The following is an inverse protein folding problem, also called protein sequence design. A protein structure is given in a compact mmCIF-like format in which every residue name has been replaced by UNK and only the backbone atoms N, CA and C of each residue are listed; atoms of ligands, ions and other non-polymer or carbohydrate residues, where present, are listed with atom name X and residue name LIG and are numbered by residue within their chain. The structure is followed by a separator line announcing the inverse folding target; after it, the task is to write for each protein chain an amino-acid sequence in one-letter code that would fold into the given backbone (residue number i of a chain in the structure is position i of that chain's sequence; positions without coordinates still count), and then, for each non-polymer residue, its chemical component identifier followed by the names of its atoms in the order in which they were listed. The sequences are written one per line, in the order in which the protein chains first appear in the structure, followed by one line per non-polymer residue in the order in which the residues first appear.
data_IF_384867893747
#
_entry.id   IF_384867893747
#
_cell.length_a   1.000
_cell.length_b   1.000
_cell.length_c   1.000
_cell.angle_alpha   90.00
_cell.angle_beta   90.00
_cell.angle_gamma   90.00
#
_symmetry.space_group_name_H-M   'P 1'
#
loop_
_entity.id
_entity.type
_entity.pdbx_description
1 polymer ?
#
# COMPACT_ATOMS: atom_id res chain seq x y z
N UNK A 1 -13.52 -7.60 -14.90
CA UNK A 1 -11.65 -7.94 -14.70
C UNK A 1 -10.95 -7.03 -13.75
N UNK A 2 -10.10 -7.39 -13.16
CA UNK A 2 -9.27 -6.14 -12.59
C UNK A 2 -8.36 -5.51 -13.72
N UNK A 3 -7.63 -3.92 -13.54
CA UNK A 3 -7.60 -3.20 -14.22
C UNK A 3 -6.06 -3.18 -14.02
N UNK A 4 -5.50 -3.86 -12.73
CA UNK A 4 -4.05 -4.80 -12.44
C UNK A 4 -4.31 -5.82 -11.98
N UNK A 5 -3.39 -7.08 -12.34
CA UNK A 5 -3.39 -8.11 -10.70
C UNK A 5 -1.60 -8.68 -11.33
N UNK A 6 -1.20 -8.76 -9.60
CA UNK A 6 0.44 -9.04 -9.57
C UNK A 6 0.51 -8.54 -7.77
N UNK A 7 2.22 -8.53 -8.14
CA UNK A 7 2.77 -8.21 -6.70
C UNK A 7 2.87 -6.46 -6.21
N UNK A 8 3.22 -6.08 -5.40
CA UNK A 8 3.62 -4.87 -5.22
C UNK A 8 4.77 -4.71 -4.34
N UNK A 9 5.81 -4.33 -4.16
CA UNK A 9 6.60 -4.47 -3.57
C UNK A 9 7.61 -2.77 -2.63
N UNK A 10 7.31 -2.75 -1.57
CA UNK A 10 7.23 -0.96 -0.94
C UNK A 10 8.02 -0.85 -0.44
N UNK A 11 8.75 -0.01 -0.25
CA UNK A 11 10.33 0.26 0.44
C UNK A 11 9.83 1.83 0.59
N UNK A 12 9.84 1.85 2.30
CA UNK A 12 10.05 3.46 2.92
C UNK A 12 10.80 3.90 2.91
N UNK A 13 11.16 4.87 2.59
CA UNK A 13 12.44 6.09 3.18
C UNK A 13 12.37 6.65 4.08
N UNK A 14 13.46 6.86 5.08
CA UNK A 14 13.28 8.69 5.48
C UNK A 14 14.79 8.43 6.23
N UNK A 15 15.27 9.66 6.87
CA UNK A 15 16.24 9.97 7.39
C UNK A 15 16.22 10.22 8.99
N UNK A 16 17.05 9.50 9.75
CA UNK A 16 16.64 9.54 10.95
C UNK A 16 15.29 9.93 11.76
N UNK A 17 14.06 9.19 11.18
CA UNK A 17 12.72 9.58 11.47
C UNK A 17 12.27 10.91 11.01
N UNK A 18 12.56 11.60 10.71
CA UNK A 18 11.93 13.31 9.93
C UNK A 18 11.42 12.97 9.17
N UNK A 19 10.88 12.09 8.54
CA UNK A 19 9.47 12.11 7.94
C UNK A 19 8.32 11.41 8.67
N UNK A 20 8.84 10.55 9.76
CA UNK A 20 7.98 9.93 10.56
C UNK A 20 7.06 11.08 11.69
N UNK A 21 8.21 11.79 11.91
CA UNK A 21 7.74 12.85 12.80
C UNK A 21 6.76 14.15 12.39
N UNK A 22 6.79 14.06 11.09
CA UNK A 22 5.89 14.97 9.56
C UNK A 22 4.93 14.12 9.17
N UNK A 23 4.29 13.26 9.85
CA UNK A 23 3.75 11.99 9.60
C UNK A 23 3.75 11.94 7.79
N UNK A 24 4.57 12.06 7.47
CA UNK A 24 5.12 11.99 5.61
C UNK A 24 5.65 10.73 5.73
N UNK A 25 5.33 10.65 4.15
CA UNK A 25 6.10 8.99 3.76
C UNK A 25 6.80 8.93 1.76
N UNK A 26 7.85 8.78 2.60
CA UNK A 26 8.42 8.68 0.96
C UNK A 26 8.25 7.24 0.97
N UNK A 27 8.01 6.64 -0.56
CA UNK A 27 8.14 5.82 -0.74
C UNK A 27 8.75 5.22 -2.24
N UNK A 28 9.20 4.16 -2.36
CA UNK A 28 9.36 2.95 -3.97
C UNK A 28 8.53 2.38 -3.84
N UNK A 29 7.36 1.82 -5.05
CA UNK A 29 6.81 0.92 -5.36
C UNK A 29 7.10 0.31 -6.28
N UNK A 30 7.46 -1.33 -6.41
CA UNK A 30 7.67 -2.10 -7.81
C UNK A 30 6.71 -2.29 -7.72
N UNK A 31 6.20 -2.49 -9.04
CA UNK A 31 4.62 -3.34 -9.34
C UNK A 31 5.42 -4.60 -10.60
N UNK A 32 4.81 -5.61 -10.45
CA UNK A 32 5.03 -6.67 -10.69
C UNK A 32 3.96 -6.96 -11.12
N UNK A 33 3.54 -7.30 -12.56
CA UNK A 33 1.89 -7.56 -12.77
C UNK A 33 2.40 -9.24 -13.16
N UNK A 34 1.52 -10.02 -13.39
CA UNK A 34 0.91 -11.30 -13.85
C UNK A 34 1.80 -11.43 -15.09
N UNK A 35 1.51 -10.59 -15.90
CA UNK A 35 2.10 -11.12 -17.62
C UNK A 35 3.33 -10.00 -17.65
N UNK A 36 3.69 -10.00 -16.76
CA UNK A 36 5.65 -10.10 -16.33
C UNK A 36 6.65 -8.68 -16.30
N UNK A 37 4.97 -7.49 -16.85
CA UNK A 37 5.55 -6.12 -16.67
C UNK A 37 6.32 -5.85 -15.47
N UNK A 38 6.91 -5.46 -15.50
CA UNK A 38 7.64 -4.11 -14.60
C UNK A 38 7.94 -2.58 -13.90
N UNK A 39 7.86 -1.97 -13.11
CA UNK A 39 7.88 -0.80 -13.28
C UNK A 39 7.87 -0.55 -12.13
N UNK A 40 8.51 0.96 -11.76
CA UNK A 40 8.32 1.51 -10.29
C UNK A 40 8.41 2.72 -10.19
N UNK A 41 7.14 3.18 -9.33
CA UNK A 41 7.00 4.38 -8.94
C UNK A 41 7.56 5.29 -7.82
N UNK A 42 7.72 6.18 -8.02
CA UNK A 42 8.30 6.96 -6.78
C UNK A 42 7.15 8.17 -6.06
N UNK A 43 7.32 8.04 -5.03
CA UNK A 43 5.46 8.69 -3.98
C UNK A 43 6.46 9.39 -3.36
N UNK A 44 5.53 10.54 -2.77
CA UNK A 44 5.77 11.21 -1.60
C UNK A 44 4.28 12.09 -1.13
N UNK A 45 3.68 10.95 0.28
CA UNK A 45 2.65 11.35 0.87
C UNK A 45 2.17 12.26 2.11
N UNK A 46 1.91 13.35 1.94
CA UNK A 46 1.83 14.41 3.23
C UNK A 46 1.34 13.64 4.47
N UNK A 47 0.84 14.61 5.83
CA UNK A 47 0.17 13.92 6.78
C UNK A 47 -1.35 13.84 6.22
N UNK A 48 -1.20 12.39 7.06
CA UNK A 48 -2.93 12.03 6.94
C UNK A 48 -3.96 13.06 7.96
N UNK A 49 -4.96 12.90 7.18
CA UNK A 49 -6.40 14.20 7.62
C UNK A 49 -7.65 13.34 7.68
N UNK A 50 -8.68 13.10 8.39
CA UNK A 50 -9.69 12.86 8.42
C UNK A 50 -10.97 13.66 7.99
N UNK A 51 -10.93 13.63 6.95
CA UNK A 51 -12.58 14.18 6.39
C UNK A 51 -13.45 14.26 7.56
N UNK A 52 -14.74 15.49 6.93
CA UNK A 52 -15.79 15.53 8.14
C UNK A 52 -16.67 14.20 7.60
N UNK A 53 -16.50 13.47 6.88
CA UNK A 53 -17.68 12.47 6.62
C UNK A 53 -16.57 11.12 6.91
N UNK A 54 -15.49 11.21 7.88
CA UNK A 54 -14.72 10.20 8.31
C UNK A 54 -13.79 9.32 7.06
N UNK A 55 -13.12 10.06 5.82
CA UNK A 55 -12.79 9.14 4.80
C UNK A 55 -11.23 9.72 5.12
N UNK A 56 -10.66 8.87 4.81
CA UNK A 56 -8.88 9.27 5.16
C UNK A 56 -8.49 10.24 3.84
N UNK A 57 -7.94 11.50 4.09
CA UNK A 57 -7.16 12.07 3.00
C UNK A 57 -5.81 12.73 3.31
N UNK A 58 -5.09 12.94 2.52
CA UNK A 58 -3.53 13.33 2.22
C UNK A 58 -3.30 13.93 1.29
N UNK A 59 -2.24 14.94 1.06
CA UNK A 59 -2.15 15.49 -0.44
C UNK A 59 -0.44 14.09 -0.57
N UNK A 60 -0.59 13.87 -2.03
CA UNK A 60 0.41 13.05 -2.72
C UNK A 60 1.20 13.31 -4.07
N UNK A 61 2.71 13.28 -3.80
CA UNK A 61 3.10 13.41 -5.27
C UNK A 61 3.71 12.03 -5.84
N UNK A 62 3.05 11.75 -6.79
CA UNK A 62 3.36 10.61 -7.41
C UNK A 62 4.41 10.30 -8.61
N UNK A 63 5.32 10.00 -9.18
CA UNK A 63 6.05 9.61 -10.30
C UNK A 63 6.39 8.57 -10.67
N UNK A 64 6.12 7.78 -12.03
CA UNK A 64 6.07 7.08 -12.53
C UNK A 64 7.80 6.62 -13.01
N UNK A 65 8.78 5.83 -12.81
CA UNK A 65 10.19 5.85 -12.94
C UNK A 65 10.49 4.95 -14.12
N UNK A 66 11.07 5.85 -15.11
CA UNK A 66 12.15 4.99 -16.51
C UNK A 66 12.75 3.56 -15.93
N UNK A 67 12.55 3.13 -17.44
CA UNK A 67 13.22 1.72 -16.98
C UNK A 67 14.50 1.63 -16.34
N UNK A 68 15.32 0.85 -15.44
CA UNK A 68 16.71 1.46 -15.29
C UNK A 68 17.26 2.27 -14.60
N UNK A 69 16.25 3.04 -13.40
CA UNK A 69 16.75 4.24 -13.06
C UNK A 69 17.19 3.53 -11.41
N UNK A 70 17.89 4.07 -11.11
CA UNK A 70 18.21 3.48 -9.77
C UNK A 70 18.02 4.56 -9.01
N UNK A 71 17.01 4.59 -8.64
CA UNK A 71 15.95 5.34 -7.31
C UNK A 71 16.33 5.51 -6.14
N UNK A 72 16.72 3.98 -6.07
CA UNK A 72 17.40 3.84 -4.75
C UNK A 72 18.98 4.23 -3.81
N UNK A 73 19.88 4.19 -5.08
CA UNK A 73 20.92 5.02 -5.22
C UNK A 73 21.03 6.03 -4.68
N UNK A 74 19.99 7.01 -5.41
CA UNK A 74 19.76 7.92 -5.47
C UNK A 74 19.51 8.91 -4.13
N UNK A 75 18.65 7.69 -4.16
CA UNK A 75 17.83 8.00 -2.21
C UNK A 75 18.77 7.63 -1.35
N UNK A 76 19.78 7.02 -1.50
CA UNK A 76 20.62 6.73 -0.21
C UNK A 76 22.05 7.84 -0.54
N UNK A 77 22.22 8.21 -1.46
CA UNK A 77 23.23 9.68 -2.05
C UNK A 77 22.81 10.56 -1.42
N UNK A 78 21.43 10.67 -1.66
CA UNK A 78 20.89 11.96 -0.54
C UNK A 78 20.48 11.36 1.09
N UNK A 79 21.04 10.43 1.56
CA UNK A 79 21.31 10.20 3.32
C UNK A 79 20.03 9.48 3.14
N UNK A 80 18.82 9.11 2.68
CA UNK A 80 17.90 8.58 2.67
C UNK A 80 18.59 6.57 3.04
N UNK A 81 17.79 6.20 3.87
CA UNK A 81 17.78 4.77 4.07
C UNK A 81 16.23 3.99 4.18
N UNK A 82 16.15 2.87 3.86
CA UNK A 82 14.81 2.33 3.69
C UNK A 82 14.68 1.83 5.20
N UNK A 83 13.22 2.13 5.87
CA UNK A 83 13.04 1.98 7.20
C UNK A 83 11.89 1.12 7.36
N UNK A 84 11.05 1.05 6.41
CA UNK A 84 9.67 0.16 6.27
C UNK A 84 9.22 -0.55 5.17
N UNK A 85 9.20 -1.77 5.02
CA UNK A 85 8.22 -2.54 3.71
C UNK A 85 7.32 -3.07 3.67
N UNK A 86 6.72 -3.33 2.73
CA UNK A 86 4.89 -3.61 2.64
C UNK A 86 5.09 -4.30 1.35
N UNK A 87 4.87 -6.05 1.60
CA UNK A 87 4.92 -6.65 0.13
C UNK A 87 3.21 -7.44 0.14
N UNK A 88 2.90 -7.33 -1.37
CA UNK A 88 2.15 -7.82 -1.02
C UNK A 88 1.14 -8.52 -2.64
N UNK A 89 0.43 -9.05 -2.63
CA UNK A 89 -0.23 -9.41 -4.11
C UNK A 89 -1.59 -8.18 -4.18
N UNK A 90 -2.20 -7.70 -4.77
CA UNK A 90 -3.05 -7.22 -5.04
C UNK A 90 -3.66 -7.52 -6.73
N UNK A 91 -5.44 -7.51 -6.14
CA UNK A 91 -6.38 -7.09 -7.86
C UNK A 91 -6.53 -5.66 -7.17
N UNK A 92 -6.48 -4.93 -8.25
CA UNK A 92 -7.05 -3.62 -8.47
C UNK A 92 -8.10 -3.50 -9.55
N UNK A 93 -9.23 -3.10 -9.27
CA UNK A 93 -10.38 -3.00 -10.11
C UNK A 93 -11.05 -0.98 -10.19
N UNK A 94 -11.65 -0.89 -11.31
CA UNK A 94 -12.47 0.78 -11.20
C UNK A 94 -13.50 0.17 -11.10
N UNK A 95 -14.63 0.80 -10.20
CA UNK A 95 -15.86 0.48 -9.44
C UNK A 95 -16.20 1.57 -9.62
N UNK A 96 -17.67 2.13 -10.44
CA UNK A 96 -18.19 3.38 -10.32
C UNK A 96 -17.61 4.93 -9.81
N UNK A 97 -15.97 4.75 -10.47
CA UNK A 97 -15.15 5.72 -9.98
C UNK A 97 -14.33 6.15 -8.82
N UNK A 98 -14.35 4.83 -8.46
CA UNK A 98 -13.66 4.66 -7.26
C UNK A 98 -12.89 3.83 -7.85
N UNK A 99 -11.15 3.69 -6.80
CA UNK A 99 -10.44 2.60 -7.41
C UNK A 99 -10.42 1.49 -5.83
N UNK A 100 -10.51 0.20 -6.24
CA UNK A 100 -11.01 -0.87 -5.06
C UNK A 100 -9.25 -1.61 -5.27
N UNK A 101 -8.80 -1.97 -4.38
CA UNK A 101 -8.24 -2.85 -4.02
C UNK A 101 -7.88 -3.91 -3.20
N UNK A 102 -8.02 -5.35 -3.75
CA UNK A 102 -8.20 -6.17 -2.79
C UNK A 102 -6.41 -6.68 -2.55
N UNK A 103 -6.23 -6.72 -1.22
CA UNK A 103 -4.95 -7.27 -0.91
C UNK A 103 -4.33 -7.93 -0.05
N UNK A 104 -3.62 -8.97 -0.54
CA UNK A 104 -3.13 -10.37 0.26
C UNK A 104 -1.75 -10.26 0.62
N UNK A 105 -1.88 -9.98 2.11
CA UNK A 105 -0.32 -10.01 2.75
C UNK A 105 0.45 -11.26 2.88
N UNK A 106 1.71 -11.68 3.28
CA UNK A 106 2.01 -12.72 3.67
C UNK A 106 2.10 -13.33 4.60
N UNK A 107 1.25 -12.78 5.81
CA UNK A 107 0.75 -13.26 6.85
C UNK A 107 -0.25 -12.29 7.59
N UNK A 108 -1.16 -12.13 7.08
CA UNK A 108 -2.49 -10.93 7.64
C UNK A 108 -3.47 -11.09 6.68
N UNK A 109 -5.22 -10.41 7.58
CA UNK A 109 -6.29 -10.75 7.13
C UNK A 109 -5.86 -10.41 5.39
N UNK A 110 -7.08 -10.41 4.90
CA UNK A 110 -7.07 -10.24 3.70
C UNK A 110 -7.73 -8.14 3.69
N UNK A 111 -6.58 -7.46 2.97
CA UNK A 111 -7.33 -6.19 3.52
C UNK A 111 -7.99 -5.65 1.87
N UNK A 112 -9.34 -4.85 1.91
CA UNK A 112 -9.82 -4.23 0.53
C UNK A 112 -9.74 -2.68 0.68
N UNK A 113 -9.00 -1.96 0.05
CA UNK A 113 -8.91 -1.16 0.19
C UNK A 113 -9.67 0.35 -0.84
N UNK A 114 -10.49 1.37 -0.33
CA UNK A 114 -11.71 1.76 -1.32
C UNK A 114 -11.19 3.29 -1.51
N UNK A 115 -11.03 3.71 -2.50
CA UNK A 115 -10.57 5.05 -2.97
C UNK A 115 -11.18 5.87 -4.08
N UNK A 116 -11.24 7.18 -3.86
CA UNK A 116 -12.06 8.23 -4.20
C UNK A 116 -12.76 9.13 -3.46
N UNK A 117 -13.42 9.90 -4.71
CA UNK A 117 -13.78 11.01 -3.85
C UNK A 117 -15.13 10.16 -2.90
N UNK A 118 -15.54 11.09 -1.73
CA UNK A 118 -16.43 10.41 -0.88
C UNK A 118 -17.60 9.29 -1.39
N UNK A 119 -18.58 10.21 -2.85
CA UNK A 119 -19.22 9.53 -3.37
C UNK A 119 -18.93 8.58 -4.09
N UNK A 120 -17.67 8.23 -4.96
CA UNK A 120 -17.32 7.33 -5.58
C UNK A 120 -16.93 6.12 -4.71
N UNK A 121 -16.42 6.54 -3.68
CA UNK A 121 -16.21 5.33 -2.33
C UNK A 121 -17.71 4.70 -1.69
N UNK A 122 -18.38 5.08 -1.51
CA UNK A 122 -19.95 4.78 -1.63
C UNK A 122 -20.69 4.28 -2.15
N UNK A 123 -20.65 4.53 -3.21
CA UNK A 123 -21.18 3.57 -4.53
C UNK A 123 -20.03 2.77 -4.72
N UNK A 124 -18.55 2.11 -4.76
CA UNK A 124 -17.97 0.97 -5.16
C UNK A 124 -18.42 0.42 -3.36
N UNK A 125 -18.25 1.05 -2.44
CA UNK A 125 -18.80 0.24 -1.20
C UNK A 125 -19.93 -0.51 -1.29
N UNK A 126 -21.28 0.00 -1.77
CA UNK A 126 -22.60 -0.59 -1.87
C UNK A 126 -22.44 -1.64 -2.94
N UNK A 127 -21.35 -1.74 -3.83
CA UNK A 127 -21.39 -2.86 -4.54
C UNK A 127 -20.35 -3.88 -4.08
N UNK A 128 -19.36 -3.97 -3.34
CA UNK A 128 -18.70 -4.76 -2.50
C UNK A 128 -19.32 -6.41 -1.45
N UNK A 129 -20.85 -6.19 -1.31
CA UNK A 129 -21.41 -7.04 -0.44
C UNK A 129 -20.89 -7.07 0.81
N UNK A 130 -19.80 -5.93 1.52
CA UNK A 130 -19.16 -5.69 2.49
C UNK A 130 -19.79 -4.97 3.45
N UNK A 131 -20.46 -5.25 4.62
CA UNK A 131 -20.90 -4.31 5.54
C UNK A 131 -20.40 -3.07 5.54
N UNK A 132 -21.18 -1.60 5.56
CA UNK A 132 -20.26 -0.25 5.24
C UNK A 132 -19.34 -0.12 6.85
N UNK A 133 -20.06 -1.07 8.18
CA UNK A 133 -19.34 -1.06 9.06
C UNK A 133 -17.66 -0.98 9.16
N UNK A 134 -17.65 -2.74 8.38
CA UNK A 134 -16.44 -2.77 8.15
C UNK A 134 -15.02 -2.07 7.54
N UNK A 135 -15.67 -0.78 6.53
CA UNK A 135 -14.71 -0.04 6.29
C UNK A 135 -14.37 1.10 7.14
N UNK A 136 -12.94 1.59 7.75
CA UNK A 136 -12.52 2.20 8.42
C UNK A 136 -11.86 3.31 7.60
N UNK A 137 -11.16 4.45 8.40
CA UNK A 137 -10.30 5.08 7.82
C UNK A 137 -9.25 5.05 8.72
N UNK A 138 -9.21 4.35 9.30
CA UNK A 138 -7.49 3.66 9.94
C UNK A 138 -6.26 2.98 8.83
N UNK A 139 -5.21 3.35 9.27
CA UNK A 139 -3.69 2.98 8.54
C UNK A 139 -3.42 1.45 8.46
N UNK A 140 -2.88 0.47 7.84
CA UNK A 140 -1.93 -0.39 8.04
C UNK A 140 -1.66 -1.07 9.59
N UNK A 141 -1.39 0.13 10.08
CA UNK A 141 -0.66 -0.24 11.39
C UNK A 141 -1.94 -0.54 12.26
N UNK A 142 -3.05 -0.14 12.88
CA UNK A 142 -4.00 -0.52 13.28
C UNK A 142 -4.34 -1.77 12.77
N UNK A 143 -4.47 -2.05 11.33
CA UNK A 143 -5.32 -3.61 10.86
C UNK A 143 -4.60 -4.34 11.09
N UNK A 144 -3.12 -4.72 11.12
CA UNK A 144 -2.29 -5.57 11.58
C UNK A 144 -2.24 -5.52 13.08
N UNK A 145 -2.34 -5.14 13.54
CA UNK A 145 -2.69 -4.37 15.52
C UNK A 145 -3.67 -5.37 15.62
N UNK A 146 -4.35 -5.09 14.81
CA UNK A 146 -5.91 -6.51 15.16
C UNK A 146 -6.02 -7.54 15.00
N UNK A 147 -5.14 -8.08 13.80
CA UNK A 147 -5.15 -9.45 13.37
C UNK A 147 -4.24 -9.91 14.73
N UNK A 148 -3.54 -9.13 14.85
CA UNK A 148 -1.96 -9.86 16.18
C UNK A 148 -2.98 -10.11 17.13
N UNK A 149 -4.00 -8.73 17.62
CA UNK A 149 -4.91 -9.27 18.98
C UNK A 149 -5.49 -10.36 18.60
N UNK A 150 -6.59 -10.31 17.76
CA UNK A 150 -7.07 -11.52 17.60
C UNK A 150 -6.78 -12.65 17.35
N UNK A 151 -5.64 -13.21 16.79
CA UNK A 151 -4.87 -14.54 16.54
C UNK A 151 -3.88 -14.64 17.49
N UNK A 152 -3.02 -14.04 18.28
CA UNK A 152 -2.03 -14.13 19.15
C UNK A 152 -0.76 -14.26 18.39
N UNK A 153 -1.02 -13.76 17.15
CA UNK A 153 0.46 -13.96 16.23
C UNK A 153 0.61 -12.88 15.57
N UNK A 154 2.06 -12.05 15.36
CA UNK A 154 2.37 -10.73 14.51
C UNK A 154 1.72 -11.05 13.28
N UNK A 155 1.14 -10.04 12.55
CA UNK A 155 0.69 -9.79 11.46
C UNK A 155 2.52 -9.62 10.67
N UNK A 156 2.38 -10.86 9.08
CA UNK A 156 3.70 -9.74 8.08
C UNK A 156 3.31 -9.10 7.07
N UNK A 157 3.51 -8.36 7.01
CA UNK A 157 3.16 -7.32 5.59
C UNK A 157 4.12 -7.64 4.58
N UNK A 158 5.09 -7.81 4.98
CA UNK A 158 6.51 -7.62 3.82
C UNK A 158 7.10 -9.22 4.14
N UNK A 159 7.55 -9.72 2.89
CA UNK A 159 8.15 -11.08 2.46
C UNK A 159 9.75 -10.85 3.36
N UNK A 160 10.33 -10.52 3.07
CA UNK A 160 11.45 -9.78 3.91
C UNK A 160 12.07 -8.27 3.56
N UNK A 161 13.05 -7.53 4.50
CA UNK A 161 13.74 -6.90 3.74
C UNK A 161 15.40 -6.85 4.08
N UNK A 162 16.07 -6.46 3.52
CA UNK A 162 15.97 -7.26 1.91
C UNK A 162 17.36 -8.85 2.22
N UNK A 163 16.60 -9.20 1.00
CA UNK A 163 17.33 -10.32 0.37
C UNK A 163 16.99 -11.97 1.20
N UNK A 164 15.34 -12.65 0.66
CA UNK A 164 15.53 -13.87 0.12
C UNK A 164 14.00 -13.92 -0.53
N UNK A 165 13.97 -14.56 -1.61
CA UNK A 165 12.92 -15.17 -2.07
C UNK A 165 11.91 -16.19 -1.57
N UNK A 166 10.96 -16.64 -0.89
CA UNK A 166 10.14 -17.62 -0.21
C UNK A 166 9.01 -18.21 -1.48
N UNK A 167 8.59 -19.31 -1.84
CA UNK A 167 8.66 -20.51 -2.53
C UNK A 167 7.58 -21.09 -2.41
N UNK A 168 6.44 -19.99 -2.36
CA UNK A 168 5.41 -20.08 -2.04
C UNK A 168 4.02 -18.68 -2.83
N UNK A 169 3.84 -18.30 -3.43
CA UNK A 169 2.65 -17.56 -3.71
C UNK A 169 1.69 -18.41 -4.25
N UNK A 170 0.53 -18.37 -4.21
CA UNK A 170 -0.54 -19.02 -4.99
C UNK A 170 -0.62 -19.08 -6.28
N UNK A 171 -0.61 -19.42 -7.26
CA UNK A 171 -0.42 -19.22 -8.63
C UNK A 171 -1.87 -18.40 -9.54
#
# INVERSE_FOLDING_TARGET
MPVFAGRLFDRRYDIDGELAERKEVLRVRRYKSNDGSVHDELAWKGPTTISPQGYKARPELECRLGAGASISDLLAALGYSPVHAVDRFVEVYAIEGATVRIEWYPECDTLVEVEGDADAIERAIATLDIPRANFTAEGLASFTARFARRTGRPARVALHFPDEHPAHWPR
#
